data_IF_133384254713
#
_entry.id   IF_133384254713
#
_cell.length_a   1.000
_cell.length_b   1.000
_cell.length_c   1.000
_cell.angle_alpha   90.00
_cell.angle_beta   90.00
_cell.angle_gamma   90.00
#
_symmetry.space_group_name_H-M   'P 1'
#
loop_
_entity.id
_entity.type
_entity.pdbx_description
1 polymer ?
#
# COMPACT_ATOMS: atom_id res chain seq x y z
N UNK A 1 -8.81 -3.90 -25.98
CA UNK A 1 -9.21 -4.21 -24.27
C UNK A 1 -10.92 -3.87 -24.21
N UNK A 2 -11.28 -2.33 -24.45
CA UNK A 2 -12.46 -2.24 -23.84
C UNK A 2 -13.59 -2.68 -24.25
N UNK A 3 -13.45 -3.42 -25.61
CA UNK A 3 -14.81 -3.96 -26.69
C UNK A 3 -14.95 -5.90 -25.76
N UNK A 4 -14.12 -6.21 -25.14
CA UNK A 4 -13.79 -7.32 -24.74
C UNK A 4 -14.75 -7.26 -23.10
N UNK A 5 -14.05 -6.01 -22.32
CA UNK A 5 -14.57 -5.78 -21.76
C UNK A 5 -16.36 -5.76 -21.33
N UNK A 6 -16.78 -4.87 -22.09
CA UNK A 6 -18.38 -4.24 -22.60
C UNK A 6 -18.77 -5.45 -22.71
N UNK A 7 -18.18 -6.77 -24.05
CA UNK A 7 -19.03 -7.72 -23.94
C UNK A 7 -19.12 -8.43 -23.30
N UNK A 8 -18.03 -8.90 -21.82
CA UNK A 8 -17.96 -9.58 -21.23
C UNK A 8 -19.15 -9.05 -19.93
N UNK A 9 -19.52 -7.41 -19.90
CA UNK A 9 -20.61 -7.20 -19.59
C UNK A 9 -22.10 -7.54 -19.78
N UNK A 10 -22.38 -7.49 -21.45
CA UNK A 10 -23.05 -7.62 -22.12
C UNK A 10 -23.67 -9.35 -21.59
N UNK A 11 -23.01 -10.10 -21.84
CA UNK A 11 -23.23 -11.14 -21.80
C UNK A 11 -22.62 -11.83 -20.23
N UNK A 12 -22.66 -11.37 -18.84
CA UNK A 12 -22.84 -11.48 -17.95
C UNK A 12 -21.20 -11.80 -16.79
N UNK A 13 -20.51 -12.25 -17.75
CA UNK A 13 -19.36 -13.00 -17.91
C UNK A 13 -18.21 -11.54 -17.15
N UNK A 14 -18.51 -10.91 -16.65
CA UNK A 14 -17.57 -9.62 -16.41
C UNK A 14 -16.82 -9.59 -14.96
N UNK A 15 -17.10 -10.61 -13.97
CA UNK A 15 -16.86 -10.96 -12.52
C UNK A 15 -15.35 -12.03 -13.02
N UNK A 16 -15.72 -12.26 -13.87
CA UNK A 16 -14.94 -13.94 -14.25
C UNK A 16 -13.88 -13.03 -14.83
N UNK A 17 -14.43 -12.53 -16.00
CA UNK A 17 -13.29 -11.54 -16.71
C UNK A 17 -12.34 -10.73 -15.62
N UNK A 18 -12.64 -10.10 -14.43
CA UNK A 18 -12.11 -9.13 -13.47
C UNK A 18 -11.28 -9.86 -12.79
N UNK A 19 -11.56 -11.32 -12.28
CA UNK A 19 -10.84 -12.06 -11.59
C UNK A 19 -9.89 -12.76 -12.33
N UNK A 20 -9.95 -13.06 -13.42
CA UNK A 20 -8.89 -13.63 -14.38
C UNK A 20 -7.79 -12.69 -14.81
N UNK A 21 -8.49 -11.12 -15.14
CA UNK A 21 -7.05 -10.29 -15.03
C UNK A 21 -5.95 -10.26 -13.73
N UNK A 22 -7.22 -10.43 -12.46
CA UNK A 22 -6.21 -10.11 -11.02
C UNK A 22 -5.03 -11.64 -11.22
N UNK A 23 -5.87 -12.38 -11.72
CA UNK A 23 -5.03 -13.61 -11.34
C UNK A 23 -4.32 -13.90 -12.31
N UNK A 24 -4.01 -13.54 -13.39
CA UNK A 24 -2.54 -13.38 -14.07
C UNK A 24 -1.23 -12.85 -13.55
N UNK A 25 -2.04 -11.76 -13.08
CA UNK A 25 -0.68 -10.88 -12.53
C UNK A 25 -0.95 -11.14 -10.44
N UNK A 26 -1.75 -11.11 -9.99
CA UNK A 26 -1.74 -10.78 -8.50
C UNK A 26 -0.62 -11.59 -8.26
N UNK A 27 -0.01 -12.65 -7.93
CA UNK A 27 1.05 -13.34 -7.34
C UNK A 27 2.25 -13.34 -7.94
N UNK A 28 2.44 -12.18 -8.74
CA UNK A 28 3.56 -11.93 -9.94
C UNK A 28 4.76 -11.82 -9.09
N UNK A 29 4.49 -10.34 -8.43
CA UNK A 29 5.52 -9.34 -7.50
C UNK A 29 4.42 -9.00 -5.93
N UNK A 30 5.04 -8.55 -5.03
CA UNK A 30 4.22 -7.92 -3.98
C UNK A 30 3.46 -6.38 -4.48
N UNK A 31 3.49 -5.99 -5.68
CA UNK A 31 3.02 -4.86 -5.85
C UNK A 31 1.71 -5.52 -6.71
N UNK A 32 1.92 -6.41 -7.36
CA UNK A 32 0.37 -7.22 -7.89
C UNK A 32 -0.42 -8.03 -6.80
N UNK A 33 0.41 -8.02 -5.33
CA UNK A 33 -0.46 -8.71 -4.33
C UNK A 33 -1.16 -7.32 -3.82
N UNK A 34 -0.85 -6.58 -3.40
CA UNK A 34 -1.79 -4.80 -2.67
C UNK A 34 -2.33 -4.39 -3.40
N UNK A 35 -2.23 -4.34 -5.15
CA UNK A 35 -3.16 -3.77 -6.53
C UNK A 35 -4.48 -5.10 -7.12
N UNK A 36 -4.07 -5.96 -6.11
CA UNK A 36 -5.44 -6.66 -6.51
C UNK A 36 -6.64 -6.36 -5.69
N UNK A 37 -7.63 -6.56 -6.59
CA UNK A 37 -9.06 -5.63 -6.26
C UNK A 37 -9.27 -6.21 -4.68
N UNK A 38 -9.32 -6.89 -4.34
CA UNK A 38 -9.55 -7.74 -2.78
C UNK A 38 -8.49 -7.10 -1.91
N UNK A 39 -7.67 -7.23 -1.80
CA UNK A 39 -6.11 -6.51 -1.23
C UNK A 39 -6.33 -5.06 -1.38
N UNK A 40 -7.05 -4.69 -2.25
CA UNK A 40 -6.76 -2.80 -2.55
C UNK A 40 -8.13 -2.26 -1.76
N UNK A 41 -8.96 -2.80 -1.80
CA UNK A 41 -10.36 -2.49 -0.61
C UNK A 41 -10.18 -3.23 0.56
N UNK A 42 -9.10 -3.69 0.96
CA UNK A 42 -8.63 -4.37 2.52
C UNK A 42 -7.48 -2.74 2.99
N UNK A 43 -7.08 -2.30 1.86
CA UNK A 43 -6.66 -1.25 2.09
C UNK A 43 -6.94 -0.19 2.06
N UNK A 44 -8.14 -0.01 1.56
CA UNK A 44 -8.78 1.13 1.54
C UNK A 44 -10.00 1.24 3.00
N UNK A 45 -10.29 -0.02 3.26
CA UNK A 45 -10.85 -0.08 4.33
C UNK A 45 -9.88 0.34 5.71
N UNK A 46 -9.04 -0.02 5.87
CA UNK A 46 -8.16 0.48 6.90
C UNK A 46 -8.05 2.14 6.63
N UNK A 47 -7.69 2.69 5.40
CA UNK A 47 -7.29 4.39 5.07
C UNK A 47 -8.96 4.87 5.70
N UNK A 48 -10.04 4.41 5.34
CA UNK A 48 -11.36 4.89 6.34
C UNK A 48 -11.68 4.53 7.54
N UNK A 49 -11.07 3.80 8.44
CA UNK A 49 -11.34 3.62 10.03
C UNK A 49 -10.25 4.97 10.58
N UNK A 50 -9.11 5.12 9.90
CA UNK A 50 -8.65 6.34 10.97
C UNK A 50 -9.07 8.03 10.14
N UNK A 51 -10.44 7.99 9.67
CA UNK A 51 -10.92 9.03 9.23
C UNK A 51 -10.45 10.22 8.63
N UNK A 52 -10.35 10.70 8.82
CA UNK A 52 -9.70 12.60 8.44
C UNK A 52 -8.07 13.15 9.10
N UNK A 53 -7.39 11.89 9.26
CA UNK A 53 -6.13 12.17 10.16
C UNK A 53 -5.34 11.60 8.76
N UNK A 54 -4.84 12.41 7.86
CA UNK A 54 -4.15 12.42 6.70
C UNK A 54 -2.78 11.30 7.12
N UNK A 55 -2.03 11.47 8.36
CA UNK A 55 -0.83 10.78 8.54
C UNK A 55 -1.43 9.80 8.91
N UNK A 56 -2.39 9.25 10.08
CA UNK A 56 -2.44 7.95 10.43
C UNK A 56 -3.33 6.70 9.75
N UNK A 57 -4.21 7.50 8.77
CA UNK A 57 -5.02 6.80 7.00
C UNK A 57 -3.49 6.45 6.76
N UNK A 58 -2.33 7.17 6.21
CA UNK A 58 -1.55 6.50 5.42
C UNK A 58 -0.95 6.10 5.77
N UNK A 59 -0.35 5.69 7.54
CA UNK A 59 -0.20 5.08 8.01
C UNK A 59 -0.14 3.09 8.08
N UNK A 60 -1.34 3.44 8.65
CA UNK A 60 -2.70 2.42 8.56
C UNK A 60 -2.45 1.77 6.82
N UNK A 61 -2.54 2.48 6.16
CA UNK A 61 -2.73 1.81 4.83
C UNK A 61 -1.15 1.35 4.13
N UNK A 62 -0.32 1.59 4.92
CA UNK A 62 1.25 0.97 4.81
C UNK A 62 1.58 -0.57 5.51
N UNK A 63 0.93 0.05 6.63
CA UNK A 63 1.07 -1.49 7.58
C UNK A 63 0.06 -2.72 6.75
N UNK A 64 -1.35 -1.92 6.55
CA UNK A 64 -1.95 -3.31 5.74
C UNK A 64 -1.27 -3.42 4.66
N UNK A 65 -0.73 -3.00 3.81
CA UNK A 65 -0.31 -3.72 2.76
C UNK A 65 1.18 -4.51 3.24
N UNK A 66 1.82 -4.24 4.00
CA UNK A 66 2.83 -5.19 4.61
C UNK A 66 1.96 -6.54 5.11
N UNK A 67 1.21 -5.90 5.80
CA UNK A 67 0.33 -7.98 6.69
C UNK A 67 -0.18 -8.29 5.08
N UNK A 68 -0.85 -7.87 4.26
CA UNK A 68 -1.08 -9.22 2.96
C UNK A 68 -0.36 -9.32 1.88
N UNK A 69 1.25 -8.74 1.95
CA UNK A 69 2.46 -9.12 1.58
C UNK A 69 2.70 -10.48 2.29
N UNK A 70 2.89 -10.00 3.44
CA UNK A 70 3.07 -11.24 4.32
C UNK A 70 2.08 -12.71 4.41
N UNK A 71 0.94 -12.40 4.25
CA UNK A 71 0.07 -13.39 4.47
C UNK A 71 -0.30 -13.90 3.24
N UNK A 72 0.68 -13.58 1.94
CA UNK A 72 0.76 -14.02 0.79
C UNK A 72 2.00 -15.00 0.60
N UNK A 73 2.85 -14.34 1.54
CA UNK A 73 3.92 -15.61 1.60
C UNK A 73 3.67 -16.49 2.23
N UNK A 74 3.22 -16.32 3.50
CA UNK A 74 3.09 -17.39 4.46
C UNK A 74 2.23 -18.32 3.83
N UNK A 75 1.10 -17.97 2.86
CA UNK A 75 0.09 -19.31 2.01
C UNK A 75 1.34 -19.81 0.84
N UNK A 76 2.63 -19.34 0.35
CA UNK A 76 2.97 -19.74 -0.36
C UNK A 76 2.75 -19.06 -1.84
N UNK A 77 1.68 -18.34 -2.14
CA UNK A 77 1.49 -17.51 -3.17
C UNK A 77 2.28 -16.97 -3.92
N UNK A 78 3.55 -16.23 -2.90
CA UNK A 78 3.92 -15.51 -4.01
C UNK A 78 5.58 -16.12 -2.93
N UNK A 79 7.27 -15.83 -4.02
CA UNK A 79 7.87 -16.05 -3.14
C UNK A 79 9.27 -14.15 -3.51
N UNK A 80 9.14 -14.15 -2.10
CA UNK A 80 9.94 -13.40 -2.01
C UNK A 80 11.69 -13.61 -2.25
N UNK A 81 12.66 -12.83 -2.71
CA UNK A 81 13.74 -12.98 -2.63
C UNK A 81 14.70 -12.26 -1.23
N UNK A 82 15.29 -12.72 -0.82
CA UNK A 82 16.45 -12.74 0.54
C UNK A 82 16.12 -11.11 0.83
N UNK A 83 16.46 -10.37 -0.36
CA UNK A 83 16.70 -8.89 -0.15
C UNK A 83 15.26 -8.10 0.02
N UNK A 84 14.23 -8.62 -1.18
CA UNK A 84 12.32 -7.98 -0.56
C UNK A 84 12.67 -8.24 0.78
N UNK A 85 12.81 -9.57 1.53
CA UNK A 85 11.89 -9.78 2.67
C UNK A 85 12.84 -8.95 3.85
N UNK A 86 14.32 -8.87 3.55
CA UNK A 86 15.20 -8.09 4.41
C UNK A 86 14.74 -6.64 4.41
N UNK A 87 13.89 -6.14 3.36
CA UNK A 87 13.35 -5.29 3.30
C UNK A 87 12.18 -4.49 4.12
N UNK A 88 11.20 -5.78 3.47
CA UNK A 88 9.69 -5.42 3.77
C UNK A 88 9.54 -5.47 5.65
N UNK A 89 10.67 -6.47 6.08
CA UNK A 89 10.71 -6.22 7.92
C UNK A 89 11.56 -5.36 8.15
N UNK A 90 12.27 -4.70 7.74
CA UNK A 90 12.88 -3.86 8.04
C UNK A 90 11.81 -2.19 7.75
N UNK A 91 10.77 -1.96 6.55
CA UNK A 91 9.98 -1.35 6.86
C UNK A 91 8.96 -1.40 7.51
N UNK A 92 8.28 -2.56 7.79
CA UNK A 92 7.64 -3.01 8.67
C UNK A 92 7.86 -2.73 10.61
N UNK A 93 9.05 -2.75 10.73
CA UNK A 93 9.70 -2.58 12.08
C UNK A 93 9.63 -0.37 11.91
N UNK A 94 9.82 -0.10 10.93
CA UNK A 94 10.31 1.45 10.58
C UNK A 94 8.89 2.01 10.54
N UNK A 95 7.83 1.70 10.27
CA UNK A 95 6.19 2.15 10.55
C UNK A 95 5.70 1.98 11.92
N UNK A 96 6.08 0.19 12.58
CA UNK A 96 5.70 0.34 13.95
C UNK A 96 5.94 0.98 14.86
N UNK A 97 7.30 1.71 14.43
CA UNK A 97 7.82 3.26 15.64
C UNK A 97 7.41 4.09 14.95
N UNK A 98 7.12 4.42 14.39
CA UNK A 98 6.46 5.79 13.71
C UNK A 98 5.34 6.27 15.16
N UNK A 99 5.43 7.50 15.34
CA UNK A 99 4.99 8.08 16.60
C UNK A 99 3.34 8.11 15.99
N UNK A 100 2.22 7.94 17.02
CA UNK A 100 0.74 7.82 16.91
C UNK A 100 0.51 9.66 16.90
N UNK A 101 1.42 10.34 16.84
CA UNK A 101 0.57 11.50 16.87
C UNK A 101 1.14 12.39 15.24
N UNK A 102 0.17 13.06 14.62
CA UNK A 102 0.64 13.36 13.69
C UNK A 102 1.46 14.61 13.37
N UNK A 103 1.45 15.81 14.70
CA UNK A 103 2.75 16.82 14.93
C UNK A 103 3.85 15.89 15.26
N UNK A 104 4.23 15.15 15.91
CA UNK A 104 5.22 14.82 16.27
C UNK A 104 6.05 14.42 15.22
N UNK A 105 5.08 13.54 14.42
CA UNK A 105 5.42 12.73 12.66
C UNK A 105 6.07 14.23 12.15
N UNK A 106 5.44 15.38 12.05
CA UNK A 106 5.47 16.63 10.75
C UNK A 106 6.57 16.91 11.52
N UNK A 107 6.71 17.55 12.79
CA UNK A 107 8.30 17.80 13.47
C UNK A 107 9.05 16.85 13.34
N UNK A 108 9.31 16.13 13.50
CA UNK A 108 10.63 14.69 12.90
C UNK A 108 10.73 15.07 11.64
N UNK A 109 10.12 15.30 10.65
CA UNK A 109 10.19 15.09 9.23
C UNK A 109 10.70 16.43 8.68
N UNK A 110 10.48 17.17 9.19
CA UNK A 110 10.64 19.00 9.13
C UNK A 110 12.16 18.86 9.71
N UNK A 111 12.60 18.36 10.93
CA UNK A 111 13.77 18.92 10.87
C UNK A 111 14.99 17.72 10.51
N UNK A 112 13.77 16.58 10.36
CA UNK A 112 15.34 15.12 9.15
C UNK A 112 15.77 15.89 7.63
N UNK A 113 14.41 16.39 7.12
CA UNK A 113 14.46 16.85 6.00
C UNK A 113 14.98 18.25 5.23
N UNK A 114 15.09 19.18 6.42
CA UNK A 114 15.64 20.17 6.03
C UNK A 114 17.05 20.15 6.88
N UNK A 115 17.86 19.27 7.45
CA UNK A 115 19.19 19.16 7.10
C UNK A 115 19.83 18.18 6.04
N UNK A 116 18.72 17.57 5.42
CA UNK A 116 19.16 16.70 3.78
C UNK A 116 18.98 16.55 2.62
N UNK A 117 18.12 17.74 2.86
CA UNK A 117 17.04 18.20 1.50
C UNK A 117 17.58 19.63 1.37
N UNK A 118 18.47 20.17 0.66
CA UNK A 118 18.96 22.29 0.67
C UNK A 118 17.30 22.88 0.58
N UNK A 119 17.05 22.29 -0.83
CA UNK A 119 15.31 22.31 -0.95
C UNK A 119 14.11 22.53 -0.16
N UNK A 120 14.71 21.97 0.84
CA UNK A 120 13.52 21.71 1.66
C UNK A 120 12.97 23.09 2.38
N UNK A 121 11.71 23.69 1.99
CA UNK A 121 10.98 24.29 2.38
C UNK A 121 9.58 24.37 2.98
N UNK A 122 9.20 24.11 4.13
CA UNK A 122 8.03 23.35 4.81
C UNK A 122 6.57 24.65 4.37
N UNK A 123 7.19 26.23 3.86
CA UNK A 123 6.10 27.34 3.77
C UNK A 123 5.52 26.83 2.47
N UNK A 124 6.20 25.87 1.56
CA UNK A 124 5.39 25.03 0.48
C UNK A 124 4.64 24.37 0.59
N UNK A 125 4.19 23.69 1.86
CA UNK A 125 2.98 22.93 2.00
C UNK A 125 2.47 23.56 3.53
N UNK A 126 2.22 24.51 3.58
CA UNK A 126 1.57 25.61 4.74
C UNK A 126 1.96 24.81 6.60
N UNK A 127 3.13 24.09 6.42
CA UNK A 127 3.81 23.59 7.48
C UNK A 127 4.63 24.97 8.37
#
# INVERSE_FOLDING_TARGET
ECALMNTATQIGTAKQLRDTYVLADKYRDPQGVILAYDNAFLIGKAITEEGEDIYLRSRAAALKAIELINQAVDQGRILLTRFERDTLDSTQKTYEQLPDDQDKFIKACIKRYGRKVKEHDPKEYEL
#
